data_IF_498641671042
#
_entry.id   IF_498641671042
#
_cell.length_a   1.000
_cell.length_b   1.000
_cell.length_c   1.000
_cell.angle_alpha   90.00
_cell.angle_beta   90.00
_cell.angle_gamma   90.00
#
_symmetry.space_group_name_H-M   'P 1'
#
loop_
_entity.id
_entity.type
_entity.pdbx_description
1 polymer ?
#
# COMPACT_ATOMS: atom_id res chain seq x y z
N UNK A 1 36.31 -0.70 -10.07
CA UNK A 1 35.59 -1.94 -10.33
C UNK A 1 33.84 -0.75 -10.15
N UNK A 2 32.96 -0.46 -11.45
CA UNK A 2 31.54 0.12 -10.52
C UNK A 2 30.87 -1.21 -10.57
N UNK A 3 30.15 -1.21 -8.74
CA UNK A 3 29.04 -2.12 -8.32
C UNK A 3 28.01 -2.07 -9.70
N UNK A 4 27.79 -3.25 -10.20
CA UNK A 4 26.66 -3.72 -10.97
C UNK A 4 25.33 -3.37 -10.10
N UNK A 5 24.56 -2.89 -10.87
CA UNK A 5 23.48 -2.29 -10.64
C UNK A 5 22.14 -3.42 -10.94
N UNK A 6 22.22 -4.56 -9.50
CA UNK A 6 21.56 -5.35 -9.86
C UNK A 6 20.54 -5.54 -8.60
N UNK A 7 19.17 -5.62 -9.11
CA UNK A 7 18.38 -6.32 -7.59
C UNK A 7 18.31 -8.08 -7.24
N UNK A 8 18.36 -7.74 -5.60
CA UNK A 8 18.48 -8.90 -5.42
C UNK A 8 17.09 -9.41 -5.58
N UNK A 9 16.85 -10.47 -5.73
CA UNK A 9 15.81 -11.09 -5.92
C UNK A 9 15.45 -12.05 -4.06
N UNK A 10 16.77 -13.16 -3.90
CA UNK A 10 16.29 -13.66 -2.37
C UNK A 10 17.20 -13.48 -1.24
N UNK A 11 16.72 -13.01 -0.30
CA UNK A 11 17.94 -12.73 1.11
C UNK A 11 18.16 -14.19 1.73
N UNK A 12 19.08 -13.73 2.11
CA UNK A 12 20.32 -14.65 3.15
C UNK A 12 21.01 -13.89 3.53
N UNK A 13 21.70 -14.40 4.58
CA UNK A 13 23.11 -14.36 5.86
C UNK A 13 23.77 -13.61 4.72
N UNK A 14 23.95 -12.46 4.73
CA UNK A 14 25.49 -11.83 3.98
C UNK A 14 25.32 -11.34 2.71
N UNK A 15 24.14 -10.53 2.69
CA UNK A 15 23.58 -10.08 1.41
C UNK A 15 24.05 -8.86 1.56
N UNK A 16 24.85 -7.65 1.28
CA UNK A 16 25.24 -6.56 1.10
C UNK A 16 24.21 -5.66 -0.02
N UNK A 17 23.45 -4.79 0.10
CA UNK A 17 22.69 -4.00 -0.43
C UNK A 17 23.70 -2.71 -1.15
N UNK A 18 23.78 -2.46 -2.47
CA UNK A 18 24.77 -1.41 -2.92
C UNK A 18 23.58 -0.62 -3.80
N UNK A 19 23.18 0.62 -3.44
CA UNK A 19 22.22 1.46 -4.40
C UNK A 19 22.24 2.70 -3.64
N UNK A 20 21.56 3.81 -4.77
CA UNK A 20 21.03 5.38 -3.98
C UNK A 20 20.36 5.24 -3.57
N UNK A 21 20.40 5.49 -2.19
CA UNK A 21 18.71 5.91 -1.75
C UNK A 21 18.70 7.14 -0.95
N UNK A 22 17.21 7.72 -0.75
CA UNK A 22 16.83 8.55 -0.37
C UNK A 22 16.60 8.65 1.51
N UNK A 23 16.68 9.11 2.41
CA UNK A 23 16.17 9.17 3.78
C UNK A 23 14.68 9.67 3.89
N UNK A 24 13.72 8.82 4.46
CA UNK A 24 12.56 9.21 4.78
C UNK A 24 12.33 9.82 5.76
N UNK A 25 13.48 10.54 6.34
CA UNK A 25 13.22 12.23 7.02
C UNK A 25 13.74 12.93 6.32
N UNK A 26 12.65 13.68 5.78
CA UNK A 26 12.67 14.94 4.90
C UNK A 26 12.23 15.86 6.05
N UNK A 27 13.84 16.03 6.32
CA UNK A 27 13.86 17.40 7.44
C UNK A 27 13.20 18.81 7.32
N UNK A 28 12.07 19.28 7.72
CA UNK A 28 12.09 21.06 7.53
C UNK A 28 13.11 21.54 7.21
N UNK A 29 13.70 21.56 5.94
CA UNK A 29 14.85 22.37 5.61
C UNK A 29 14.65 22.23 3.77
N UNK A 30 15.01 23.49 3.70
CA UNK A 30 14.97 23.98 2.39
C UNK A 30 15.68 23.28 0.79
N UNK A 31 16.55 22.41 1.81
CA UNK A 31 17.88 21.94 1.39
C UNK A 31 17.25 21.02 0.36
N UNK A 32 16.97 20.69 -0.82
CA UNK A 32 17.73 19.45 -1.84
C UNK A 32 17.62 18.17 -1.06
N UNK A 33 16.70 16.83 -1.23
CA UNK A 33 17.58 15.86 0.11
C UNK A 33 19.36 15.50 -0.90
N UNK A 34 19.62 15.22 0.42
CA UNK A 34 20.67 14.86 -0.17
C UNK A 34 21.44 13.53 -0.28
N UNK A 35 22.07 13.22 -1.08
CA UNK A 35 22.30 12.19 -1.83
C UNK A 35 22.72 11.20 -1.06
N UNK A 36 22.74 9.99 -0.53
CA UNK A 36 23.92 9.40 -0.10
C UNK A 36 24.02 7.89 -0.85
N UNK A 37 25.70 7.91 -0.76
CA UNK A 37 25.95 6.47 -1.68
C UNK A 37 26.92 6.06 -0.32
N UNK A 38 26.49 4.75 0.47
CA UNK A 38 26.91 3.79 0.73
C UNK A 38 25.66 2.67 1.58
N UNK A 39 26.49 1.46 2.45
CA UNK A 39 25.59 0.85 2.47
C UNK A 39 25.22 1.17 3.51
N UNK A 40 23.70 0.21 3.48
CA UNK A 40 22.51 0.68 3.94
C UNK A 40 22.85 0.84 5.45
N UNK A 41 22.96 1.89 6.09
CA UNK A 41 23.13 2.66 7.78
C UNK A 41 20.96 2.97 8.23
N UNK A 42 20.98 2.06 8.66
CA UNK A 42 19.51 2.01 9.57
C UNK A 42 18.32 2.86 8.18
N UNK A 43 18.67 2.21 7.07
CA UNK A 43 17.25 2.38 6.16
C UNK A 43 16.56 1.11 6.41
N UNK A 44 15.37 1.26 6.56
CA UNK A 44 14.02 0.16 6.26
C UNK A 44 14.27 -0.50 4.89
N UNK A 45 15.06 -1.50 4.93
CA UNK A 45 15.78 -2.37 3.66
C UNK A 45 14.04 -2.58 2.83
N UNK A 46 12.92 -2.61 3.21
CA UNK A 46 12.11 -2.81 2.27
C UNK A 46 11.78 -1.31 1.00
N UNK A 47 11.93 -0.79 1.54
CA UNK A 47 11.94 0.83 0.63
C UNK A 47 13.28 1.02 0.01
N UNK A 48 13.80 0.20 -0.80
CA UNK A 48 14.81 -0.26 -1.54
C UNK A 48 13.93 0.02 -3.25
N UNK A 49 13.97 0.59 -4.02
CA UNK A 49 14.03 0.28 -5.17
C UNK A 49 14.92 0.61 -6.11
N UNK A 50 15.08 0.11 -7.13
CA UNK A 50 15.97 0.85 -7.98
C UNK A 50 15.55 2.12 -8.96
N UNK A 51 16.45 3.11 -9.14
CA UNK A 51 16.02 4.24 -10.13
C UNK A 51 14.69 4.00 -10.72
N UNK A 52 14.66 3.18 -11.87
CA UNK A 52 13.89 3.01 -12.76
C UNK A 52 12.41 2.38 -12.36
N UNK A 53 12.27 1.39 -11.15
CA UNK A 53 11.24 1.46 -10.58
C UNK A 53 10.65 2.33 -10.17
N UNK A 54 11.54 3.07 -9.14
CA UNK A 54 11.10 4.22 -8.26
C UNK A 54 10.61 5.29 -9.20
N UNK A 55 11.29 5.60 -10.36
CA UNK A 55 10.75 6.58 -11.38
C UNK A 55 9.42 5.90 -11.89
N UNK A 56 9.48 4.60 -12.36
CA UNK A 56 7.95 4.39 -12.76
C UNK A 56 6.44 4.26 -11.87
N UNK A 57 6.91 4.09 -10.56
CA UNK A 57 6.44 4.39 -9.57
C UNK A 57 5.81 5.53 -9.08
N UNK A 58 6.58 7.08 -9.17
CA UNK A 58 6.04 8.32 -9.46
C UNK A 58 5.22 8.16 -10.69
N UNK A 59 5.50 7.93 -11.96
CA UNK A 59 4.70 7.63 -13.23
C UNK A 59 3.30 7.63 -12.92
N UNK A 60 3.39 6.30 -12.24
CA UNK A 60 2.03 5.88 -11.61
C UNK A 60 1.02 6.49 -10.59
N UNK A 61 1.84 6.96 -9.80
CA UNK A 61 1.11 7.90 -9.05
C UNK A 61 0.92 9.38 -9.58
N UNK A 62 1.62 9.76 -10.07
CA UNK A 62 1.13 11.00 -10.99
C UNK A 62 0.26 10.82 -11.92
N UNK A 63 -0.19 9.68 -12.65
CA UNK A 63 -1.01 9.22 -13.50
C UNK A 63 -2.84 9.12 -12.13
N UNK A 64 -2.71 8.63 -11.22
CA UNK A 64 -3.25 8.29 -10.58
C UNK A 64 -3.93 9.89 -9.67
N UNK A 65 -2.89 10.82 -9.40
CA UNK A 65 -3.43 12.13 -9.38
C UNK A 65 -4.24 12.82 -9.97
N UNK A 66 -3.73 12.13 -11.72
CA UNK A 66 -4.78 12.70 -12.46
C UNK A 66 -5.98 12.58 -12.42
N UNK A 67 -6.59 11.13 -12.16
CA UNK A 67 -7.89 10.57 -11.96
C UNK A 67 -8.71 10.66 -10.58
N UNK A 68 -7.48 11.76 -9.76
CA UNK A 68 -8.88 12.39 -8.33
C UNK A 68 -9.66 12.96 -8.59
N UNK A 69 -10.70 13.13 -8.26
CA UNK A 69 -11.88 14.29 -7.82
C UNK A 69 -11.40 15.21 -7.69
N UNK A 70 -12.08 16.20 -8.95
CA UNK A 70 -11.55 17.65 -8.97
C UNK A 70 -10.18 17.69 -9.49
N UNK A 71 -9.38 16.97 -10.01
CA UNK A 71 -8.10 17.13 -10.83
C UNK A 71 -8.10 17.93 -11.31
N UNK A 72 -7.24 19.38 -11.35
CA UNK A 72 -7.04 20.21 -12.13
C UNK A 72 -5.89 20.25 -13.50
N UNK A 73 -5.79 18.53 -13.18
CA UNK A 73 -5.13 18.12 -14.42
C UNK A 73 -6.05 17.35 -15.34
N UNK A 74 -5.56 17.86 -16.71
CA UNK A 74 -6.40 16.38 -17.59
C UNK A 74 -5.66 15.56 -18.43
N UNK A 75 -6.66 14.46 -18.74
CA UNK A 75 -5.90 13.48 -19.70
C UNK A 75 -4.95 13.27 -20.80
N UNK A 76 -5.42 14.69 -21.63
CA UNK A 76 -4.77 15.05 -22.44
C UNK A 76 -4.12 16.16 -22.17
N UNK A 77 -3.59 16.84 -21.56
CA UNK A 77 -2.36 17.20 -20.82
C UNK A 77 -0.95 16.15 -20.55
N UNK A 78 -1.68 14.91 -20.03
CA UNK A 78 -0.42 13.75 -19.58
C UNK A 78 -0.47 12.63 -20.84
N UNK A 79 -0.21 13.19 -21.86
CA UNK A 79 0.13 12.42 -23.13
C UNK A 79 1.72 11.76 -23.00
N UNK A 80 2.68 12.91 -22.30
CA UNK A 80 3.80 12.03 -22.39
C UNK A 80 3.69 10.97 -21.39
N UNK A 81 3.33 11.26 -19.83
CA UNK A 81 2.78 10.30 -18.97
C UNK A 81 2.49 8.86 -19.67
N UNK A 82 1.28 9.13 -19.93
CA UNK A 82 0.62 8.01 -20.93
C UNK A 82 1.26 7.18 -21.71
N UNK A 83 1.84 7.86 -22.66
CA UNK A 83 3.37 7.05 -23.88
C UNK A 83 4.12 6.34 -22.46
N UNK A 84 4.95 7.02 -21.47
CA UNK A 84 5.92 5.88 -20.65
C UNK A 84 4.91 4.83 -19.89
N UNK A 85 4.30 5.34 -19.30
CA UNK A 85 3.01 3.77 -18.65
C UNK A 85 2.65 2.78 -19.96
N UNK A 86 2.45 3.42 -20.93
CA UNK A 86 1.96 2.53 -21.52
C UNK A 86 3.45 1.56 -22.61
N UNK A 87 4.57 1.96 -22.68
CA UNK A 87 5.46 0.91 -23.04
C UNK A 87 6.13 0.51 -21.73
N UNK A 88 5.77 0.99 -20.52
CA UNK A 88 6.10 -0.13 -19.49
C UNK A 88 4.92 -1.74 -18.96
N UNK A 89 3.95 -1.05 -19.88
CA UNK A 89 2.98 -2.14 -20.17
C UNK A 89 2.00 -1.58 -17.96
N UNK A 90 2.46 -0.14 -18.17
CA UNK A 90 1.36 0.31 -16.75
C UNK A 90 0.28 0.59 -16.61
N UNK A 91 0.02 1.52 -18.34
CA UNK A 91 -1.54 1.86 -18.19
C UNK A 91 -2.89 0.63 -18.76
N UNK A 92 -2.61 -0.07 -17.15
CA UNK A 92 -3.73 -0.78 -16.99
C UNK A 92 -5.35 -0.54 -15.96
N UNK A 93 -6.07 0.11 -17.06
CA UNK A 93 -7.26 0.80 -15.86
C UNK A 93 -8.04 -0.51 -15.34
N UNK A 94 -8.19 -1.18 -15.74
CA UNK A 94 -8.92 -2.39 -15.45
C UNK A 94 -8.42 -3.18 -14.68
N UNK A 95 -7.43 -3.40 -14.39
CA UNK A 95 -6.19 -3.95 -13.57
C UNK A 95 -5.99 -3.39 -11.95
N UNK A 96 -6.26 -2.16 -12.17
CA UNK A 96 -6.06 -0.85 -11.18
C UNK A 96 -7.33 -0.84 -10.43
N UNK A 97 -8.54 -1.20 -11.41
CA UNK A 97 -9.83 -1.33 -10.58
C UNK A 97 -10.19 -2.48 -9.88
N UNK A 98 -9.29 -3.66 -10.85
CA UNK A 98 -8.92 -5.00 -9.53
C UNK A 98 -8.28 -5.08 -8.27
N UNK A 99 -7.56 -4.43 -8.52
CA UNK A 99 -6.79 -3.92 -7.16
C UNK A 99 -7.59 -2.63 -6.14
N UNK A 100 -8.39 -2.36 -6.43
CA UNK A 100 -8.92 -1.40 -5.47
C UNK A 100 -8.66 0.00 -5.52
N UNK A 101 -7.94 0.13 -6.54
CA UNK A 101 -6.91 1.82 -6.58
C UNK A 101 -7.30 2.81 -7.84
N UNK A 102 -8.69 2.08 -8.15
CA UNK A 102 -9.38 3.22 -9.30
C UNK A 102 -11.40 2.10 -8.99
N UNK A 103 -12.03 3.32 -9.19
CA UNK A 103 -13.39 2.87 -9.24
C UNK A 103 -13.84 4.00 -10.06
N UNK A 104 -14.26 3.22 -11.23
CA UNK A 104 -15.10 3.79 -11.84
C UNK A 104 -14.14 4.76 -12.64
N UNK A 105 -12.90 4.38 -13.19
CA UNK A 105 -11.82 5.46 -13.56
C UNK A 105 -11.90 6.56 -12.66
N UNK A 106 -11.65 6.61 -11.30
CA UNK A 106 -11.48 7.77 -10.21
C UNK A 106 -10.62 6.98 -9.45
N UNK A 107 -9.59 7.60 -8.87
CA UNK A 107 -8.48 7.10 -7.63
C UNK A 107 -9.57 7.11 -6.85
N UNK A 108 -9.64 5.65 -6.04
CA UNK A 108 -9.95 5.84 -4.56
C UNK A 108 -9.06 4.96 -3.70
N UNK A 109 -8.90 4.98 -2.19
CA UNK A 109 -8.48 4.67 -0.97
C UNK A 109 -8.48 2.99 -1.65
N UNK A 110 -7.36 2.49 -1.52
CA UNK A 110 -7.68 0.70 -2.11
C UNK A 110 -8.06 0.06 -0.46
N UNK A 111 -8.12 0.23 0.43
CA UNK A 111 -8.55 0.06 1.76
C UNK A 111 -10.11 -0.05 1.98
N UNK A 112 -10.93 1.29 2.30
CA UNK A 112 -12.04 1.99 2.24
C UNK A 112 -12.88 2.19 1.02
N UNK A 113 -12.71 2.28 -0.42
CA UNK A 113 -12.95 2.21 -1.64
C UNK A 113 -13.80 3.63 -1.49
N UNK A 114 -13.34 4.77 -1.02
CA UNK A 114 -14.05 6.31 -0.88
C UNK A 114 -12.97 6.65 -2.23
N UNK A 115 -13.42 7.67 -3.05
CA UNK A 115 -12.50 7.89 -4.30
C UNK A 115 -11.87 9.51 -3.83
N UNK A 116 -11.20 9.33 -3.76
CA UNK A 116 -10.14 10.58 -3.60
C UNK A 116 -10.48 11.79 -4.10
N UNK A 117 -10.13 12.94 -3.70
CA UNK A 117 -10.06 14.16 -4.06
C UNK A 117 -8.81 14.78 -4.07
N UNK A 118 -8.43 15.32 -5.67
CA UNK A 118 -7.38 16.20 -5.55
C UNK A 118 -6.64 16.66 -4.01
N UNK A 119 -7.38 17.95 -3.60
CA UNK A 119 -6.91 18.39 -2.39
C UNK A 119 -6.44 17.72 -1.10
N UNK A 120 -7.14 16.42 -1.25
CA UNK A 120 -6.83 15.72 0.20
C UNK A 120 -5.02 15.03 0.21
N UNK A 121 -4.50 15.15 -1.37
CA UNK A 121 -3.13 15.11 -1.15
C UNK A 121 -2.42 16.26 -0.85
N UNK A 122 -2.76 17.34 -0.54
CA UNK A 122 -2.35 18.73 -0.15
C UNK A 122 -2.56 18.98 1.68
N UNK A 123 -3.82 18.57 1.36
CA UNK A 123 -4.40 18.89 3.21
C UNK A 123 -3.51 17.93 4.09
N UNK A 124 -3.06 18.93 5.19
CA UNK A 124 -2.63 17.94 6.15
C UNK A 124 -3.36 17.43 7.51
N UNK A 125 -3.65 16.15 7.92
CA UNK A 125 -4.11 15.54 9.24
C UNK A 125 -3.61 15.39 10.39
N UNK A 126 -4.00 15.65 11.12
CA UNK A 126 -4.18 15.37 12.80
C UNK A 126 -4.47 14.36 12.97
N UNK A 127 -3.91 13.46 14.18
CA UNK A 127 -4.01 11.98 14.15
C UNK A 127 -4.68 12.21 15.87
N UNK A 128 -4.76 12.87 16.06
CA UNK A 128 -4.76 13.00 17.86
C UNK A 128 -6.17 12.62 18.84
N UNK A 129 -7.02 11.73 17.73
CA UNK A 129 -7.88 10.96 18.29
C UNK A 129 -8.13 10.05 17.82
N UNK A 130 -7.02 9.27 17.07
CA UNK A 130 -7.49 7.95 16.78
C UNK A 130 -7.05 6.74 16.96
N UNK A 131 -7.89 5.80 17.66
CA UNK A 131 -7.64 4.42 17.89
C UNK A 131 -6.70 3.40 17.34
N UNK A 132 -6.21 3.59 16.32
CA UNK A 132 -5.25 2.86 15.25
C UNK A 132 -4.02 3.13 15.50
N UNK A 133 -3.50 4.49 16.74
CA UNK A 133 -2.10 4.43 17.20
C UNK A 133 -1.33 3.29 17.17
N UNK A 134 -1.75 2.44 17.52
CA UNK A 134 -1.18 1.38 18.25
C UNK A 134 -0.44 0.42 17.09
N UNK A 135 -0.57 0.38 15.58
CA UNK A 135 -0.44 -0.17 14.79
C UNK A 135 0.24 1.01 13.90
N UNK A 136 0.70 2.28 14.15
CA UNK A 136 1.90 2.96 14.02
C UNK A 136 3.10 3.18 13.99
N UNK A 137 3.84 3.12 13.19
CA UNK A 137 5.57 3.79 13.77
C UNK A 137 5.38 4.71 14.39
N UNK A 138 6.59 5.24 15.18
CA UNK A 138 6.62 6.17 16.21
C UNK A 138 7.32 7.49 15.66
N UNK A 139 5.84 8.40 15.74
CA UNK A 139 6.41 9.32 14.62
C UNK A 139 7.73 10.17 15.78
N UNK A 140 8.66 11.04 14.51
CA UNK A 140 9.23 11.63 14.77
C UNK A 140 9.40 13.19 14.72
N UNK A 141 9.80 13.66 15.55
CA UNK A 141 9.34 15.31 16.03
C UNK A 141 9.87 16.20 14.87
N UNK A 142 9.14 16.91 14.12
CA UNK A 142 10.18 17.61 12.62
C UNK A 142 10.18 16.52 11.28
N UNK A 143 9.63 15.73 11.67
CA UNK A 143 9.37 14.76 10.57
C UNK A 143 7.86 14.96 9.99
N UNK A 144 7.48 15.01 8.52
CA UNK A 144 6.58 15.53 7.54
C UNK A 144 5.20 15.32 8.01
N UNK A 145 4.39 16.44 8.49
CA UNK A 145 3.21 16.03 8.73
C UNK A 145 2.08 15.37 7.64
N UNK A 146 1.94 14.06 8.02
CA UNK A 146 1.48 13.40 6.90
C UNK A 146 0.09 14.15 6.02
N UNK A 147 -0.04 13.96 4.68
CA UNK A 147 -1.41 14.27 4.29
C UNK A 147 -2.46 13.44 4.47
N UNK A 148 -3.91 14.21 4.19
CA UNK A 148 -4.54 12.70 4.74
C UNK A 148 -4.77 11.77 3.06
N UNK A 149 -4.04 11.89 2.26
CA UNK A 149 -3.50 10.81 1.47
C UNK A 149 -2.16 10.55 1.35
N UNK A 150 -1.83 9.82 1.46
CA UNK A 150 -0.45 9.41 1.34
C UNK A 150 0.31 8.37 0.54
N UNK A 151 1.05 8.19 0.23
CA UNK A 151 1.34 7.01 -0.63
C UNK A 151 1.12 5.74 -0.14
N UNK A 152 0.50 4.46 -0.90
CA UNK A 152 -0.36 3.38 0.01
C UNK A 152 0.28 2.00 -0.49
N UNK A 153 0.78 0.77 0.01
CA UNK A 153 1.27 -0.13 -0.20
C UNK A 153 0.21 -1.08 -0.08
N UNK A 154 -0.04 -1.80 -1.32
CA UNK A 154 -1.17 -2.71 -1.39
C UNK A 154 -0.58 -4.29 -0.74
N UNK A 155 0.51 -4.53 -0.76
CA UNK A 155 1.58 -5.08 -0.42
C UNK A 155 2.16 -4.83 0.52
N UNK A 156 2.47 -5.31 2.07
CA UNK A 156 3.37 -4.17 3.07
C UNK A 156 4.60 -5.07 2.49
N UNK A 157 5.63 -3.71 3.16
CA UNK A 157 7.03 -4.33 2.61
C UNK A 157 8.10 -4.76 4.17
N UNK A 158 8.24 -5.58 3.39
CA UNK A 158 8.75 -6.85 5.08
C UNK A 158 10.34 -7.09 4.37
N UNK A 159 10.98 -7.73 5.22
CA UNK A 159 12.51 -7.89 4.98
C UNK A 159 12.43 -9.00 4.27
N UNK A 160 11.88 -9.80 4.59
CA UNK A 160 11.68 -11.58 3.58
C UNK A 160 11.30 -11.21 2.04
N UNK A 161 10.38 -9.88 1.84
CA UNK A 161 9.99 -9.34 0.38
C UNK A 161 10.11 -8.42 -0.31
N UNK A 162 10.74 -7.59 -0.95
CA UNK A 162 10.83 -6.16 -0.97
C UNK A 162 9.86 -6.00 -2.35
N UNK A 163 8.06 -5.67 -2.00
CA UNK A 163 7.50 -5.58 -3.11
C UNK A 163 6.86 -4.01 -3.12
N UNK A 164 8.29 -3.29 -3.59
CA UNK A 164 8.14 -1.86 -4.18
C UNK A 164 8.08 -2.12 -5.43
N UNK A 165 6.98 -2.29 -6.03
CA UNK A 165 7.12 -2.17 -8.03
C UNK A 165 5.55 -1.30 -8.35
N UNK A 166 5.50 -0.61 -9.28
CA UNK A 166 4.40 0.51 -9.85
C UNK A 166 3.17 -0.49 -9.73
N UNK A 167 2.87 -1.78 -9.81
CA UNK A 167 1.58 -2.16 -9.57
C UNK A 167 1.35 -2.44 -8.28
N UNK A 168 1.75 -2.87 -7.13
CA UNK A 168 1.58 -2.69 -5.46
C UNK A 168 1.59 -1.83 -4.54
N UNK A 169 1.78 -0.16 -5.58
CA UNK A 169 1.44 0.88 -5.28
C UNK A 169 0.11 1.80 -5.18
N UNK A 170 -0.51 2.34 -4.86
CA UNK A 170 -1.84 3.51 -5.23
C UNK A 170 -1.53 4.57 -3.74
N UNK A 171 -2.25 5.81 -4.56
CA UNK A 171 -3.05 6.40 -2.88
C UNK A 171 -3.64 6.35 -2.23
N UNK A 172 -3.26 6.71 -0.64
CA UNK A 172 -4.69 5.99 0.27
C UNK A 172 -5.05 6.55 1.20
N UNK A 173 -6.14 7.13 1.93
CA UNK A 173 -5.88 7.46 3.14
C UNK A 173 -4.71 7.51 4.21
N UNK A 174 -4.41 8.45 4.84
CA UNK A 174 -3.37 8.19 5.83
C UNK A 174 -4.03 7.48 7.19
N UNK A 175 -4.75 7.32 7.49
CA UNK A 175 -5.94 6.92 8.57
C UNK A 175 -5.63 5.74 8.26
N UNK A 176 -6.27 5.08 6.70
CA UNK A 176 -6.29 3.51 6.21
C UNK A 176 -5.01 3.10 6.39
N UNK A 177 -3.84 3.32 6.17
CA UNK A 177 -2.57 3.04 5.82
C UNK A 177 -2.45 2.64 7.52
N UNK A 178 -2.73 3.70 7.66
CA UNK A 178 -2.28 3.29 9.78
C UNK A 178 -3.01 1.94 10.45
N UNK A 179 -4.55 2.48 10.07
CA UNK A 179 -5.03 0.99 10.60
C UNK A 179 -4.60 -0.29 10.06
N UNK A 180 -4.24 -0.62 8.39
CA UNK A 180 -3.70 -1.77 8.05
C UNK A 180 -2.52 -2.22 8.48
N UNK A 181 -1.76 -0.86 8.87
CA UNK A 181 -0.57 -1.79 9.39
C UNK A 181 0.66 -2.10 8.44
N UNK A 182 1.35 -3.25 8.65
CA UNK A 182 2.03 -4.20 8.13
C UNK A 182 1.33 -5.37 7.58
N UNK A 183 0.40 -5.42 7.01
CA UNK A 183 -0.73 -6.38 6.09
C UNK A 183 -0.78 -6.19 4.90
N UNK A 184 -0.91 -7.27 3.98
CA UNK A 184 -1.85 -6.77 2.96
C UNK A 184 -2.67 -6.55 2.60
N UNK A 185 -3.52 -5.22 1.67
CA UNK A 185 -4.55 -5.13 1.33
C UNK A 185 -5.34 -5.96 0.47
N UNK A 186 -6.02 -6.68 0.80
CA UNK A 186 -6.50 -7.73 -0.01
C UNK A 186 -8.01 -6.85 -0.90
N UNK A 187 -7.53 -6.88 -2.08
CA UNK A 187 -9.15 -6.35 -3.19
C UNK A 187 -10.32 -7.36 -2.97
N UNK A 188 -11.07 -6.62 -3.08
CA UNK A 188 -12.32 -7.31 -3.55
C UNK A 188 -12.56 -8.04 -4.66
N UNK A 189 -12.49 -7.97 -5.39
CA UNK A 189 -12.11 -9.19 -6.67
C UNK A 189 -11.67 -10.51 -6.21
N UNK A 190 -10.24 -10.12 -5.40
CA UNK A 190 -9.02 -10.95 -4.95
C UNK A 190 -10.09 -12.22 -3.90
N UNK A 191 -10.72 -11.54 -3.09
CA UNK A 191 -11.50 -12.35 -2.00
C UNK A 191 -12.41 -13.01 -2.43
N UNK A 192 -13.28 -12.39 -3.74
CA UNK A 192 -14.51 -13.14 -4.10
C UNK A 192 -14.15 -13.77 -5.18
N UNK A 193 -12.69 -13.88 -6.10
CA UNK A 193 -12.17 -15.32 -6.58
C UNK A 193 -11.83 -16.20 -5.99
N UNK A 194 -11.29 -16.22 -4.43
CA UNK A 194 -11.39 -17.45 -4.01
C UNK A 194 -12.01 -17.62 -3.22
N UNK A 195 -13.47 -16.60 -2.79
CA UNK A 195 -14.70 -17.32 -2.47
C UNK A 195 -14.72 -17.79 -1.42
N UNK A 196 -13.99 -17.51 -0.46
CA UNK A 196 -13.96 -17.85 1.39
C UNK A 196 -15.05 -17.18 1.77
N UNK A 197 -16.28 -17.71 2.28
CA UNK A 197 -17.57 -16.76 2.48
C UNK A 197 -17.52 -16.36 4.14
N UNK A 198 -17.83 -15.02 4.58
CA UNK A 198 -18.16 -15.13 6.10
C UNK A 198 -19.46 -15.31 6.04
N UNK A 199 -20.11 -15.86 7.29
CA UNK A 199 -21.54 -15.73 7.62
C UNK A 199 -21.91 -16.19 8.48
N UNK A 200 -23.34 -15.43 9.48
CA UNK A 200 -23.75 -15.98 10.45
C UNK A 200 -24.65 -17.20 10.26
N UNK A 201 -24.69 -18.44 11.51
CA UNK A 201 -25.27 -18.89 11.53
C UNK A 201 -26.56 -19.21 11.72
N UNK A 202 -27.50 -19.21 11.49
CA UNK A 202 -28.76 -19.27 11.73
C UNK A 202 -29.87 -20.48 12.37
N UNK A 203 -30.77 -20.74 12.76
CA UNK A 203 -31.45 -21.46 12.75
C UNK A 203 -32.19 -21.66 11.34
N UNK A 204 -32.48 -20.77 10.82
CA UNK A 204 -33.54 -20.96 9.20
C UNK A 204 -31.88 -21.25 8.10
N UNK A 205 -30.45 -21.22 8.42
CA UNK A 205 -29.79 -21.60 7.30
C UNK A 205 -28.47 -20.66 7.95
N UNK A 206 -27.16 -20.37 6.56
CA UNK A 206 -26.14 -19.88 6.67
C UNK A 206 -26.82 -18.20 5.86
N UNK A 207 -26.62 -17.38 6.63
CA UNK A 207 -26.46 -16.20 5.97
C UNK A 207 -25.02 -15.57 5.74
N UNK A 208 -24.85 -15.47 4.86
CA UNK A 208 -23.37 -15.12 4.30
C UNK A 208 -23.30 -13.13 3.98
N UNK A 209 -22.04 -12.50 4.54
CA UNK A 209 -22.35 -11.09 4.56
C UNK A 209 -21.01 -10.32 4.00
N UNK A 210 -19.81 -11.00 3.65
CA UNK A 210 -18.91 -11.07 3.01
C UNK A 210 -17.53 -12.29 2.55
N UNK A 211 -16.76 -11.91 2.20
CA UNK A 211 -15.48 -12.67 2.05
C UNK A 211 -14.36 -12.25 3.32
N UNK A 212 -13.62 -13.57 3.14
CA UNK A 212 -12.18 -13.49 4.28
C UNK A 212 -11.08 -13.80 3.66
N UNK A 213 -10.23 -13.64 3.77
CA UNK A 213 -8.78 -13.82 3.48
C UNK A 213 -7.91 -14.91 4.22
N UNK A 214 -7.59 -15.63 3.41
CA UNK A 214 -6.89 -17.23 3.96
C UNK A 214 -6.09 -16.74 5.13
N UNK A 215 -5.60 -15.43 5.31
CA UNK A 215 -4.82 -15.46 6.99
C UNK A 215 -5.40 -15.00 7.97
N UNK A 216 -7.05 -15.03 7.36
CA UNK A 216 -8.11 -14.45 8.36
C UNK A 216 -7.69 -13.10 8.88
N UNK A 217 -6.85 -11.84 8.22
CA UNK A 217 -6.59 -10.87 8.41
C UNK A 217 -7.96 -10.12 8.18
N UNK A 218 -8.02 -10.00 7.21
CA UNK A 218 -9.35 -9.25 6.67
C UNK A 218 -10.39 -9.76 6.39
N UNK A 219 -11.24 -8.91 6.33
CA UNK A 219 -12.65 -9.18 5.75
C UNK A 219 -13.34 -8.22 5.14
N UNK A 220 -13.93 -8.18 3.94
CA UNK A 220 -14.51 -7.28 3.10
C UNK A 220 -16.51 -7.95 2.73
N UNK A 221 -17.13 -6.19 2.65
CA UNK A 221 -18.24 -6.70 2.56
C UNK A 221 -18.46 -6.96 1.02
N UNK A 222 -19.65 -7.21 0.54
CA UNK A 222 -20.01 -6.88 -1.07
C UNK A 222 -19.95 -5.21 -1.38
N UNK A 223 -19.64 -4.35 -0.72
CA UNK A 223 -19.56 -3.07 -0.87
C UNK A 223 -17.97 -2.60 -0.57
N UNK A 224 -17.55 -3.45 -0.35
CA UNK A 224 -16.57 -3.36 0.02
C UNK A 224 -16.30 -2.18 1.49
N UNK A 225 -16.92 -2.48 2.38
CA UNK A 225 -16.54 -2.11 3.50
C UNK A 225 -15.69 -3.22 4.37
N UNK A 226 -14.74 -2.72 4.69
CA UNK A 226 -13.53 -3.24 5.33
C UNK A 226 -13.32 -3.84 7.04
N UNK A 227 -13.14 -5.27 7.30
CA UNK A 227 -12.95 -5.49 9.06
C UNK A 227 -11.52 -5.83 9.20
N UNK A 228 -10.99 -5.13 9.90
CA UNK A 228 -9.10 -5.91 9.83
C UNK A 228 -9.75 -6.59 11.62
N UNK A 229 -8.48 -7.35 11.35
CA UNK A 229 -8.40 -8.41 12.83
C UNK A 229 -7.08 -7.02 13.69
N UNK A 230 -7.59 -6.45 14.34
CA UNK A 230 -6.59 -5.34 14.98
C UNK A 230 -5.10 -6.19 15.90
N UNK A 231 -5.72 -7.45 16.43
CA UNK A 231 -4.70 -7.96 17.23
C UNK A 231 -4.42 -9.18 16.74
N UNK A 232 -3.39 -9.88 16.23
CA UNK A 232 -3.09 -11.51 15.83
C UNK A 232 -3.64 -11.93 17.18
N UNK A 233 -4.49 -12.85 17.51
CA UNK A 233 -4.87 -13.47 18.13
C UNK A 233 -4.41 -15.27 16.87
N UNK A 234 -3.01 -14.80 16.73
CA UNK A 234 -2.48 -15.95 16.16
C UNK A 234 -2.88 -17.28 16.63
N UNK A 235 -3.88 -18.38 16.62
CA UNK A 235 -4.21 -19.45 16.42
C UNK A 235 -2.66 -19.77 16.24
N UNK A 236 -2.11 -21.11 17.27
CA UNK A 236 -1.26 -21.26 17.09
C UNK A 236 -1.32 -22.38 16.81
N UNK A 237 -0.61 -23.67 15.95
CA UNK A 237 -0.96 -24.84 15.64
C UNK A 237 -1.37 -25.74 16.79
N UNK A 238 -1.03 -25.29 18.10
CA UNK A 238 -1.37 -25.64 19.46
C UNK A 238 -2.89 -25.31 19.80
N UNK A 239 -3.49 -24.31 19.03
CA UNK A 239 -5.25 -24.11 19.52
C UNK A 239 -6.04 -25.19 18.22
N UNK A 240 -5.35 -24.99 17.43
CA UNK A 240 -6.12 -26.26 16.48
C UNK A 240 -6.24 -27.86 16.68
N UNK A 241 -5.58 -27.98 17.93
CA UNK A 241 -6.35 -29.09 18.61
C UNK A 241 -7.28 -28.96 19.12
N UNK A 242 -8.75 -29.66 18.66
CA UNK A 242 -10.12 -30.45 19.15
C UNK A 242 -9.13 -30.72 20.87
N UNK A 243 -9.70 -29.91 21.61
CA UNK A 243 -9.79 -31.03 22.97
C UNK A 243 -10.84 -32.14 23.45
N UNK A 244 -10.49 -32.92 22.59
CA UNK A 244 -11.10 -34.07 22.74
C UNK A 244 -11.41 -35.12 21.59
N UNK A 245 -10.02 -35.47 20.36
CA UNK A 245 -10.45 -36.90 19.81
C UNK A 245 -9.42 -37.78 20.72
#
# INVERSE_FOLDING_TARGET
MKPEEGKVEDRDEGVEDHGHYVLRVAAITKARPKRHDGPPQGIFAPEYADRETNYLCKCVLAWLTIQTRHSPYTTLQAGHLRAILNSANLLDAAGYERRNSLRHGITCCPLCLRTLNYEQLHSTIAFEDEAGLGNAATQIEGATRSTTVNLFHLIPLVYSSLEHTPQQIAWGHAICNTRLGQRRCYSLAELQERDLKVGVIREEGIETFGWISEDFQMIRSPYGAVWIQLNGDTLTEEDLVLPGS
#
